data_IF_788723459188
#
_entry.id   IF_788723459188
#
_cell.length_a   1.000
_cell.length_b   1.000
_cell.length_c   1.000
_cell.angle_alpha   90.00
_cell.angle_beta   90.00
_cell.angle_gamma   90.00
#
_symmetry.space_group_name_H-M   'P 1'
#
loop_
_entity.id
_entity.type
_entity.pdbx_description
1 polymer ?
#
# COMPACT_ATOMS: atom_id res chain seq x y z
N UNK A 1 18.90 2.10 11.17
CA UNK A 1 17.84 1.69 10.19
C UNK A 1 16.81 2.85 10.56
N UNK A 2 16.43 3.70 9.91
CA UNK A 2 15.77 4.58 9.55
C UNK A 2 14.11 4.46 9.16
N UNK A 3 13.06 4.29 10.20
CA UNK A 3 11.89 3.98 9.84
C UNK A 3 11.02 5.37 10.36
N UNK A 4 10.23 5.83 8.83
CA UNK A 4 9.16 7.38 8.94
C UNK A 4 7.76 6.67 8.80
N UNK A 5 7.43 7.07 9.89
CA UNK A 5 5.72 6.28 9.47
C UNK A 5 5.04 7.97 8.78
N UNK A 6 4.87 7.37 7.66
CA UNK A 6 4.11 7.90 6.42
C UNK A 6 2.71 7.19 6.23
N UNK A 7 2.00 8.51 6.55
CA UNK A 7 0.31 8.41 5.71
C UNK A 7 0.32 8.40 4.21
N UNK A 8 -0.45 7.20 3.52
CA UNK A 8 -0.26 6.64 2.21
C UNK A 8 -2.24 7.19 1.79
N UNK A 9 -2.24 7.69 0.81
CA UNK A 9 -3.60 7.17 -0.23
C UNK A 9 -3.44 6.54 -1.09
N UNK A 10 -4.42 5.01 -0.97
CA UNK A 10 -4.20 4.15 -2.18
C UNK A 10 -5.66 3.86 -3.01
N UNK A 11 -5.85 4.48 -3.50
CA UNK A 11 -6.81 4.58 -4.44
C UNK A 11 -8.21 5.09 -3.37
N UNK A 12 -8.36 6.36 -3.02
CA UNK A 12 -9.02 6.34 -1.58
C UNK A 12 -8.90 6.26 -0.12
N UNK A 13 -8.05 5.08 0.13
CA UNK A 13 -8.57 4.20 0.87
C UNK A 13 -6.84 5.48 1.88
N UNK A 14 -6.78 6.25 3.07
CA UNK A 14 -5.38 6.28 3.52
C UNK A 14 -5.04 5.57 4.83
N UNK A 15 -4.04 4.96 4.81
CA UNK A 15 -2.92 4.22 5.55
C UNK A 15 -1.62 4.39 5.92
N UNK A 16 -1.85 4.08 7.17
CA UNK A 16 -0.70 4.65 8.36
C UNK A 16 0.69 3.37 7.80
N UNK A 17 1.45 3.10 6.86
CA UNK A 17 3.07 2.87 6.71
C UNK A 17 4.00 3.02 7.65
N UNK A 18 5.07 2.23 7.69
CA UNK A 18 6.44 2.29 8.20
C UNK A 18 6.92 1.39 7.47
N UNK A 19 7.68 2.20 6.60
CA UNK A 19 8.32 1.84 5.26
C UNK A 19 9.91 1.86 5.67
N UNK A 20 10.42 0.95 5.12
CA UNK A 20 12.32 1.25 5.36
C UNK A 20 12.51 2.67 4.16
N UNK A 21 13.19 3.58 4.61
CA UNK A 21 13.52 4.33 3.93
C UNK A 21 15.67 4.25 2.95
N UNK A 22 15.39 3.72 2.36
CA UNK A 22 17.02 3.80 1.37
C UNK A 22 16.48 4.54 -0.07
N UNK A 23 17.64 5.32 -0.51
CA UNK A 23 18.10 5.36 -1.52
C UNK A 23 17.62 5.24 -2.74
N UNK A 24 16.20 4.92 -3.13
CA UNK A 24 15.73 4.07 -4.49
C UNK A 24 15.98 4.62 -6.04
N UNK A 25 16.71 6.19 -5.76
CA UNK A 25 17.00 6.94 -7.39
C UNK A 25 15.44 8.14 -7.28
N UNK A 26 15.01 8.01 -8.42
CA UNK A 26 13.51 8.65 -8.81
C UNK A 26 12.49 8.55 -8.01
N UNK A 27 11.37 8.88 -7.97
CA UNK A 27 10.26 8.42 -6.43
C UNK A 27 9.89 7.02 -7.44
N UNK A 28 9.76 6.03 -6.05
CA UNK A 28 9.43 4.88 -6.13
C UNK A 28 9.35 4.53 -4.83
N UNK A 29 7.97 4.52 -4.40
CA UNK A 29 7.89 3.66 -3.53
C UNK A 29 6.83 2.18 -4.02
N UNK A 30 7.46 1.16 -3.02
CA UNK A 30 7.19 -0.33 -3.18
C UNK A 30 6.95 -0.60 -2.45
N UNK A 31 5.75 -1.23 -2.62
CA UNK A 31 4.54 -1.87 -1.55
C UNK A 31 5.08 -2.98 -1.70
N UNK A 32 5.36 -3.23 -0.51
CA UNK A 32 6.29 -5.09 -0.69
C UNK A 32 4.84 -6.24 -0.30
N UNK A 33 5.44 -7.44 -0.98
CA UNK A 33 4.58 -8.59 -0.43
C UNK A 33 3.50 -8.31 1.47
N UNK A 34 4.35 -8.29 2.33
CA UNK A 34 3.66 -7.51 3.34
C UNK A 34 3.07 -6.91 3.56
N UNK A 35 2.81 -5.74 2.34
CA UNK A 35 1.69 -5.33 2.61
C UNK A 35 0.54 -5.41 1.82
N UNK A 36 0.70 -6.17 0.14
CA UNK A 36 -0.35 -6.93 -0.04
C UNK A 36 -0.75 -8.09 0.98
N UNK A 37 -0.10 -8.66 1.64
CA UNK A 37 -1.01 -9.38 2.12
C UNK A 37 -1.64 -9.39 3.38
N UNK A 38 -1.82 -8.49 4.21
CA UNK A 38 -1.91 -6.97 5.06
C UNK A 38 -3.57 -7.18 4.43
N UNK A 39 -2.99 -6.13 3.39
CA UNK A 39 -4.50 -5.63 3.07
C UNK A 39 -5.62 -6.58 1.55
N UNK A 40 -4.69 -7.45 1.06
CA UNK A 40 -5.21 -8.31 0.17
C UNK A 40 -6.12 -8.04 -0.77
N UNK A 41 -5.60 -6.68 -1.53
CA UNK A 41 -6.37 -5.83 -2.57
C UNK A 41 -6.61 -7.34 -4.01
N UNK A 42 -7.84 -7.07 -4.69
CA UNK A 42 -7.33 -7.72 -5.82
C UNK A 42 -6.79 -6.72 -6.60
N UNK A 43 -5.62 -7.39 -7.50
CA UNK A 43 -5.05 -6.56 -8.22
C UNK A 43 -5.22 -7.44 -9.92
N UNK A 44 -5.27 -6.80 -10.56
CA UNK A 44 -5.54 -7.05 -11.97
C UNK A 44 -3.94 -6.57 -12.93
N UNK A 45 -3.46 -7.61 -12.85
CA UNK A 45 -2.01 -7.74 -13.25
C UNK A 45 -1.72 -7.09 -15.11
N UNK A 46 -2.77 -7.52 -15.68
CA UNK A 46 -3.15 -7.24 -16.77
C UNK A 46 -3.26 -5.68 -17.57
N UNK A 47 -4.66 -5.15 -16.76
CA UNK A 47 -4.59 -3.99 -16.69
C UNK A 47 -3.66 -2.57 -15.54
N UNK A 48 -2.89 -3.40 -14.53
CA UNK A 48 -2.00 -2.73 -13.38
C UNK A 48 -3.15 -2.16 -12.52
N UNK A 49 -4.32 -2.74 -12.35
CA UNK A 49 -5.44 -1.85 -11.50
C UNK A 49 -5.53 -2.31 -10.24
N UNK A 50 -5.92 -1.75 -8.85
CA UNK A 50 -5.72 -2.42 -7.37
C UNK A 50 -7.22 -2.29 -7.52
N UNK A 51 -8.16 -2.83 -6.56
CA UNK A 51 -9.29 -2.15 -6.17
C UNK A 51 -9.75 -3.57 -4.85
N UNK A 52 -9.92 -2.63 -4.08
CA UNK A 52 -10.72 -3.07 -1.92
C UNK A 52 -11.42 -3.69 -2.57
N UNK A 53 -11.09 -5.44 -1.66
CA UNK A 53 -12.02 -6.25 -1.63
C UNK A 53 -13.09 -5.32 -0.58
N UNK A 54 -14.31 -5.53 -0.37
CA UNK A 54 -15.54 -5.14 0.23
C UNK A 54 -15.27 -5.95 1.66
N UNK A 55 -14.58 -4.97 2.69
CA UNK A 55 -14.55 -6.07 4.26
C UNK A 55 -15.36 -5.60 5.30
N UNK A 56 -16.35 -6.35 5.41
CA UNK A 56 -17.38 -6.10 6.22
C UNK A 56 -17.28 -4.65 8.00
N UNK A 57 -15.82 -4.78 8.00
CA UNK A 57 -15.47 -3.86 9.52
C UNK A 57 -15.04 -2.69 8.64
N UNK A 58 -14.97 -2.48 7.60
CA UNK A 58 -14.18 -0.92 7.13
C UNK A 58 -15.01 -0.20 6.59
N UNK A 59 -16.49 -0.56 6.88
CA UNK A 59 -17.40 0.87 6.60
C UNK A 59 -17.84 1.44 7.62
N UNK A 60 -16.55 2.13 8.65
CA UNK A 60 -16.95 2.96 9.07
C UNK A 60 -16.19 4.26 9.46
#
# INVERSE_FOLDING_TARGET
>A
MHCCPLTINVDGINMDIKPKVISLGHPRMILGLSWLQEHNPDIDWENGTLQWRQHPWKQK
#
